data_IF_935891858314
#
_entry.id   IF_935891858314
#
_cell.length_a   1.000
_cell.length_b   1.000
_cell.length_c   1.000
_cell.angle_alpha   90.00
_cell.angle_beta   90.00
_cell.angle_gamma   90.00
#
_symmetry.space_group_name_H-M   'P 1'
#
loop_
_entity.id
_entity.type
_entity.pdbx_description
1 polymer ?
#
# COMPACT_ATOMS: atom_id res chain seq x y z
N UNK A 1 -50.84 -68.54 -6.97
CA UNK A 1 -49.82 -69.18 -8.07
C UNK A 1 -48.41 -69.44 -6.40
N UNK A 2 -48.17 -70.73 -6.24
CA UNK A 2 -46.95 -71.07 -5.50
C UNK A 2 -45.57 -70.61 -6.40
N UNK A 3 -44.74 -70.76 -5.45
CA UNK A 3 -43.55 -70.39 -6.12
C UNK A 3 -42.94 -71.37 -6.88
N UNK A 4 -43.27 -72.50 -6.56
CA UNK A 4 -42.90 -73.83 -7.46
C UNK A 4 -43.17 -73.81 -8.89
N UNK A 5 -44.32 -73.29 -9.12
CA UNK A 5 -44.71 -72.78 -10.67
C UNK A 5 -44.34 -72.18 -11.59
N UNK A 6 -44.00 -71.41 -10.89
CA UNK A 6 -42.88 -70.13 -11.32
C UNK A 6 -41.50 -70.17 -11.55
N UNK A 7 -40.89 -71.10 -10.53
CA UNK A 7 -39.51 -71.84 -11.00
C UNK A 7 -39.35 -73.13 -12.20
N UNK A 8 -40.65 -73.93 -12.37
CA UNK A 8 -40.58 -74.68 -13.08
C UNK A 8 -40.92 -74.21 -15.00
N UNK A 9 -41.48 -72.77 -14.49
CA UNK A 9 -41.52 -72.14 -16.09
C UNK A 9 -40.58 -71.31 -16.17
N UNK A 10 -39.30 -70.93 -15.78
CA UNK A 10 -38.43 -70.73 -15.89
C UNK A 10 -37.21 -71.34 -16.36
N UNK A 11 -36.87 -72.63 -14.99
CA UNK A 11 -35.99 -73.46 -15.34
C UNK A 11 -35.77 -74.66 -16.56
N UNK A 12 -37.09 -74.60 -16.88
CA UNK A 12 -37.39 -75.87 -17.29
C UNK A 12 -37.27 -77.34 -16.56
N UNK A 13 -38.37 -78.36 -16.91
CA UNK A 13 -38.51 -79.47 -15.93
C UNK A 13 -38.15 -80.51 -15.96
N UNK A 14 -36.40 -80.22 -16.41
CA UNK A 14 -35.35 -81.29 -16.26
C UNK A 14 -35.05 -81.80 -14.99
N UNK A 15 -35.46 -83.13 -14.65
CA UNK A 15 -35.04 -83.60 -13.43
C UNK A 15 -34.04 -82.82 -12.40
N UNK A 16 -33.87 -81.86 -11.80
CA UNK A 16 -33.01 -81.54 -10.91
C UNK A 16 -33.16 -82.03 -9.99
N UNK A 17 -32.39 -83.26 -9.38
CA UNK A 17 -31.95 -83.55 -8.19
C UNK A 17 -31.16 -82.84 -7.41
N UNK A 18 -31.88 -82.18 -5.90
CA UNK A 18 -30.85 -81.42 -4.95
C UNK A 18 -30.63 -81.78 -3.98
N UNK A 19 -29.64 -82.17 -3.52
CA UNK A 19 -28.98 -83.59 -2.92
C UNK A 19 -29.34 -83.20 -1.02
N UNK A 20 -30.04 -82.15 -1.07
CA UNK A 20 -30.49 -81.54 0.17
C UNK A 20 -31.59 -82.23 0.71
N UNK A 21 -32.61 -82.56 -0.26
CA UNK A 21 -33.90 -82.36 0.58
C UNK A 21 -34.57 -83.90 -0.30
N UNK A 22 -34.50 -84.94 0.16
CA UNK A 22 -34.68 -86.61 -0.25
C UNK A 22 -36.35 -86.51 -0.87
N UNK A 23 -36.82 -85.14 -1.38
CA UNK A 23 -38.49 -85.29 -2.37
C UNK A 23 -37.66 -84.40 -3.86
N UNK A 24 -37.89 -86.08 -4.35
CA UNK A 24 -38.43 -85.49 -5.84
C UNK A 24 -39.80 -84.87 -6.45
N UNK A 25 -39.54 -83.74 -6.21
CA UNK A 25 -40.78 -83.03 -6.33
C UNK A 25 -41.19 -82.94 -8.10
N UNK A 26 -42.15 -84.08 -8.52
CA UNK A 26 -42.31 -84.64 -9.42
C UNK A 26 -42.94 -83.27 -10.01
N UNK A 27 -42.58 -82.48 -10.95
CA UNK A 27 -43.70 -81.57 -11.52
C UNK A 27 -44.89 -82.22 -12.28
N UNK A 28 -46.32 -82.25 -11.81
CA UNK A 28 -47.11 -82.64 -12.43
C UNK A 28 -47.36 -82.77 -14.04
N UNK A 29 -47.31 -83.29 -15.08
CA UNK A 29 -47.59 -82.99 -16.46
C UNK A 29 -48.39 -81.99 -16.97
N UNK A 30 -49.29 -81.81 -15.84
CA UNK A 30 -49.95 -80.49 -16.25
C UNK A 30 -48.99 -78.48 -15.79
N UNK A 31 -48.29 -78.73 -14.96
CA UNK A 31 -47.56 -77.83 -14.28
C UNK A 31 -46.86 -77.72 -15.28
N UNK A 32 -45.99 -78.79 -15.83
CA UNK A 32 -44.81 -78.79 -17.19
C UNK A 32 -45.88 -78.03 -18.22
N UNK A 33 -46.57 -78.26 -18.49
CA UNK A 33 -47.73 -77.85 -19.70
C UNK A 33 -47.83 -76.41 -19.62
N UNK A 34 -48.32 -76.08 -18.40
CA UNK A 34 -48.46 -74.72 -17.81
C UNK A 34 -47.01 -73.75 -18.01
N UNK A 35 -46.10 -74.49 -17.63
CA UNK A 35 -44.85 -73.41 -17.93
C UNK A 35 -44.57 -73.14 -18.53
N UNK A 36 -44.50 -74.59 -19.81
CA UNK A 36 -44.31 -74.64 -21.25
C UNK A 36 -45.04 -73.33 -22.07
N UNK A 37 -46.53 -73.67 -21.56
CA UNK A 37 -46.94 -72.44 -22.67
C UNK A 37 -46.81 -70.88 -22.18
N UNK A 38 -46.66 -70.89 -20.45
CA UNK A 38 -46.18 -69.70 -20.24
C UNK A 38 -45.00 -68.77 -20.97
N UNK A 39 -44.06 -69.98 -21.36
CA UNK A 39 -42.81 -69.90 -21.65
C UNK A 39 -42.61 -69.49 -23.91
N UNK A 40 -43.54 -70.38 -24.07
CA UNK A 40 -44.32 -70.06 -25.39
C UNK A 40 -44.83 -68.70 -25.77
N UNK A 41 -45.77 -68.03 -24.73
CA UNK A 41 -46.49 -66.80 -25.02
C UNK A 41 -45.74 -65.86 -24.70
N UNK A 42 -44.32 -66.06 -23.35
CA UNK A 42 -43.40 -65.28 -23.60
C UNK A 42 -42.49 -64.99 -24.66
N UNK A 43 -41.94 -66.59 -25.89
CA UNK A 43 -41.69 -66.78 -26.97
C UNK A 43 -42.30 -65.33 -28.15
N UNK A 44 -43.05 -65.98 -28.02
CA UNK A 44 -44.19 -65.55 -29.09
C UNK A 44 -44.76 -63.85 -28.94
N UNK A 45 -44.79 -63.57 -27.52
CA UNK A 45 -44.98 -61.80 -27.48
C UNK A 45 -43.50 -61.42 -27.65
N UNK A 46 -42.47 -61.90 -28.14
CA UNK A 46 -41.00 -61.35 -28.67
C UNK A 46 -40.47 -60.85 -26.76
N UNK A 47 -40.75 -60.95 -25.41
CA UNK A 47 -40.94 -60.21 -24.36
C UNK A 47 -39.05 -60.40 -24.32
N UNK A 48 -38.23 -61.27 -24.35
CA UNK A 48 -36.87 -61.10 -25.31
C UNK A 48 -36.11 -60.23 -26.17
N UNK A 49 -36.80 -60.28 -27.00
CA UNK A 49 -36.63 -59.63 -28.41
C UNK A 49 -36.85 -58.17 -27.95
N UNK A 50 -37.76 -57.97 -27.16
CA UNK A 50 -38.23 -56.39 -26.39
C UNK A 50 -37.40 -56.03 -25.40
N UNK A 51 -37.35 -56.63 -23.93
CA UNK A 51 -36.03 -56.39 -23.64
C UNK A 51 -35.08 -56.44 -23.88
N UNK A 52 -34.14 -56.99 -25.36
CA UNK A 52 -32.85 -56.44 -25.93
C UNK A 52 -32.95 -55.08 -26.57
N UNK A 53 -34.40 -54.84 -27.04
CA UNK A 53 -34.62 -53.90 -28.09
C UNK A 53 -34.51 -52.33 -27.14
N UNK A 54 -35.15 -52.78 -25.36
CA UNK A 54 -35.30 -51.44 -24.11
C UNK A 54 -33.79 -51.52 -24.06
N UNK A 55 -32.85 -52.49 -23.81
CA UNK A 55 -31.52 -52.33 -23.28
C UNK A 55 -31.09 -51.63 -24.80
N UNK A 56 -31.08 -51.87 -25.80
CA UNK A 56 -30.12 -50.92 -26.95
C UNK A 56 -30.99 -49.79 -26.82
N UNK A 57 -32.06 -49.61 -26.65
CA UNK A 57 -32.48 -48.03 -26.60
C UNK A 57 -31.99 -47.58 -25.80
N UNK A 58 -32.39 -48.06 -24.25
CA UNK A 58 -31.74 -47.13 -23.45
C UNK A 58 -30.00 -46.87 -23.20
N UNK A 59 -29.08 -47.95 -23.96
CA UNK A 59 -27.77 -47.74 -24.25
C UNK A 59 -27.62 -46.48 -25.18
N UNK A 60 -28.46 -46.58 -26.33
CA UNK A 60 -28.44 -45.91 -27.17
C UNK A 60 -28.66 -44.43 -26.86
N UNK A 61 -29.58 -44.33 -25.98
CA UNK A 61 -30.01 -43.02 -25.61
C UNK A 61 -28.92 -42.19 -24.40
N UNK A 62 -28.33 -43.34 -23.64
CA UNK A 62 -27.00 -43.02 -22.64
C UNK A 62 -25.84 -42.61 -23.66
N UNK A 63 -25.36 -43.54 -24.34
CA UNK A 63 -24.50 -43.19 -25.71
C UNK A 63 -24.87 -42.07 -26.33
N UNK A 64 -25.83 -41.18 -26.62
CA UNK A 64 -26.15 -40.08 -27.29
C UNK A 64 -25.81 -38.67 -26.49
N UNK A 65 -26.33 -39.10 -24.93
CA UNK A 65 -26.45 -37.94 -23.71
C UNK A 65 -24.89 -37.63 -23.07
N UNK A 66 -24.38 -38.86 -23.29
CA UNK A 66 -23.08 -39.09 -22.37
C UNK A 66 -21.79 -38.39 -23.04
N UNK A 67 -21.66 -38.15 -24.33
CA UNK A 67 -21.17 -37.00 -24.91
C UNK A 67 -21.01 -35.89 -24.86
N UNK A 68 -22.37 -35.51 -24.54
CA UNK A 68 -22.97 -34.24 -24.59
C UNK A 68 -22.46 -33.38 -23.19
N UNK A 69 -23.01 -34.55 -22.03
CA UNK A 69 -22.98 -34.15 -20.94
C UNK A 69 -21.03 -34.08 -20.39
N UNK A 70 -20.21 -35.07 -21.22
CA UNK A 70 -18.85 -34.99 -21.24
C UNK A 70 -18.24 -33.35 -21.40
N UNK A 71 -19.02 -32.89 -22.38
CA UNK A 71 -18.12 -32.17 -23.36
C UNK A 71 -18.79 -30.30 -22.16
N UNK A 72 -20.16 -30.59 -21.81
CA UNK A 72 -20.49 -29.53 -20.48
C UNK A 72 -19.57 -29.74 -19.51
N UNK A 73 -19.54 -30.85 -18.90
CA UNK A 73 -17.98 -30.95 -18.23
C UNK A 73 -16.98 -30.40 -17.81
N UNK A 74 -16.70 -30.92 -19.34
CA UNK A 74 -15.22 -30.00 -19.43
C UNK A 74 -15.16 -28.73 -19.81
N UNK A 75 -16.23 -28.36 -20.71
CA UNK A 75 -16.05 -26.94 -20.89
C UNK A 75 -16.30 -25.86 -19.54
N UNK A 76 -17.16 -26.35 -18.75
CA UNK A 76 -17.41 -25.77 -17.28
C UNK A 76 -16.03 -25.97 -16.44
N UNK A 77 -15.33 -27.01 -17.14
CA UNK A 77 -14.25 -27.15 -15.86
C UNK A 77 -12.81 -26.68 -16.59
N UNK A 78 -12.91 -26.11 -17.35
CA UNK A 78 -12.28 -25.25 -18.19
C UNK A 78 -12.26 -23.63 -17.87
N UNK A 79 -13.64 -23.41 -17.85
CA UNK A 79 -13.76 -21.99 -17.90
C UNK A 79 -13.82 -21.46 -16.33
N UNK A 80 -14.23 -22.55 -15.24
CA UNK A 80 -13.83 -22.40 -13.82
C UNK A 80 -12.27 -22.74 -13.44
N UNK A 81 -11.63 -23.22 -14.05
CA UNK A 81 -9.80 -23.24 -13.82
C UNK A 81 -9.18 -21.72 -14.49
N UNK A 82 -10.30 -21.29 -15.61
CA UNK A 82 -8.96 -19.74 -16.34
C UNK A 82 -9.81 -19.02 -15.15
N UNK A 83 -10.55 -19.03 -14.94
CA UNK A 83 -11.70 -17.86 -14.14
C UNK A 83 -10.62 -17.83 -12.31
N UNK A 84 -10.56 -19.44 -11.74
CA UNK A 84 -9.93 -19.55 -10.50
C UNK A 84 -8.39 -18.80 -10.77
N UNK A 85 -7.71 -18.94 -12.01
CA UNK A 85 -6.46 -18.76 -12.37
C UNK A 85 -6.47 -17.10 -12.34
N UNK A 86 -7.25 -16.23 -13.14
CA UNK A 86 -7.26 -14.85 -13.40
C UNK A 86 -8.20 -14.49 -11.21
N UNK A 87 -8.67 -14.94 -11.10
CA UNK A 87 -8.82 -14.68 -9.47
C UNK A 87 -7.92 -15.07 -8.70
N UNK A 88 -6.89 -15.83 -8.86
CA UNK A 88 -5.88 -16.30 -8.34
C UNK A 88 -4.83 -14.96 -8.41
N UNK A 89 -4.97 -14.15 -9.89
CA UNK A 89 -3.61 -13.48 -10.30
C UNK A 89 -4.24 -12.31 -9.61
N UNK A 90 -5.32 -11.79 -9.24
CA UNK A 90 -5.76 -10.87 -8.95
C UNK A 90 -5.84 -10.75 -7.56
N UNK A 91 -5.56 -11.81 -6.71
CA UNK A 91 -5.29 -11.77 -5.25
C UNK A 91 -3.77 -11.72 -4.78
N UNK A 92 -3.09 -12.09 -5.69
CA UNK A 92 -1.30 -11.45 -5.95
C UNK A 92 -1.06 -10.43 -6.25
N UNK A 93 -1.52 -9.50 -6.89
CA UNK A 93 -1.87 -8.02 -7.78
C UNK A 93 -2.06 -7.30 -6.31
N UNK A 94 -3.49 -7.61 -5.72
CA UNK A 94 -4.26 -7.03 -4.25
C UNK A 94 -3.26 -6.93 -3.32
N UNK A 95 -2.10 -8.00 -2.58
CA UNK A 95 -1.46 -7.90 -1.88
C UNK A 95 -0.41 -7.56 -2.29
N UNK A 96 -0.11 -7.39 -3.80
CA UNK A 96 1.55 -6.82 -3.81
C UNK A 96 0.82 -5.22 -3.72
N UNK A 97 -0.27 -4.64 -4.11
CA UNK A 97 -0.68 -3.50 -4.72
C UNK A 97 -0.26 -3.06 -2.58
N UNK A 98 -1.15 -3.73 -2.32
CA UNK A 98 -1.70 -3.48 -0.24
C UNK A 98 -0.21 -3.05 -0.16
N UNK A 99 0.68 -4.13 -0.29
CA UNK A 99 2.34 -3.46 0.16
C UNK A 99 3.00 -2.60 -0.24
N UNK A 100 2.81 -2.02 -1.42
CA UNK A 100 3.26 -0.76 -2.16
C UNK A 100 2.75 0.49 -1.51
N UNK A 101 0.96 0.30 -1.18
CA UNK A 101 0.61 1.41 -0.16
C UNK A 101 1.43 1.50 0.89
N UNK A 102 1.32 0.30 1.85
CA UNK A 102 1.84 0.47 3.36
C UNK A 102 3.49 1.09 3.31
N UNK A 103 3.93 0.84 2.40
CA UNK A 103 5.82 1.13 1.95
C UNK A 103 5.57 2.49 1.42
N UNK A 104 4.54 3.02 0.66
CA UNK A 104 4.65 4.59 0.27
C UNK A 104 4.02 5.43 1.60
N UNK A 105 3.32 4.86 2.17
CA UNK A 105 2.54 5.76 3.79
C UNK A 105 3.99 5.96 4.82
N UNK A 106 4.57 4.52 4.98
CA UNK A 106 5.40 4.60 6.08
C UNK A 106 7.11 5.61 5.39
N UNK A 107 6.80 5.89 4.51
CA UNK A 107 8.24 6.90 3.68
C UNK A 107 7.13 8.46 3.61
N UNK A 108 6.12 8.10 3.49
CA UNK A 108 4.88 9.60 4.09
C UNK A 108 5.48 10.06 5.29
N UNK A 109 5.22 9.35 6.66
CA UNK A 109 5.25 9.63 7.76
C UNK A 109 6.43 9.88 7.87
N UNK A 110 7.57 9.08 7.47
CA UNK A 110 8.91 9.33 7.72
C UNK A 110 9.30 10.94 7.27
N UNK A 111 8.90 11.08 5.87
CA UNK A 111 8.94 12.58 5.27
C UNK A 111 8.16 13.28 6.11
N UNK A 112 7.11 13.50 6.89
CA UNK A 112 6.38 14.62 7.65
C UNK A 112 7.28 14.65 8.91
N UNK A 113 7.53 13.94 9.84
CA UNK A 113 8.51 13.83 10.61
C UNK A 113 9.83 14.49 9.95
N UNK A 114 10.90 14.29 9.31
CA UNK A 114 11.82 15.09 9.19
C UNK A 114 11.33 16.68 8.70
N UNK A 115 10.11 16.76 7.51
CA UNK A 115 9.44 17.98 7.70
C UNK A 115 9.53 18.79 9.40
N UNK A 116 8.66 18.53 9.92
CA UNK A 116 8.64 18.99 11.61
C UNK A 116 10.03 19.17 11.97
N UNK A 117 10.99 18.50 12.09
CA UNK A 117 12.31 18.85 12.48
C UNK A 117 12.66 19.96 11.61
N UNK A 118 13.33 19.80 10.38
CA UNK A 118 13.13 20.93 9.65
C UNK A 118 12.64 22.27 9.89
N UNK A 119 11.31 22.28 10.25
CA UNK A 119 10.75 23.49 10.71
C UNK A 119 10.74 23.92 11.77
N UNK A 120 11.05 22.79 12.76
CA UNK A 120 11.95 23.83 14.24
C UNK A 120 13.17 23.97 14.26
N UNK A 121 13.98 23.23 13.61
CA UNK A 121 15.62 23.96 12.71
C UNK A 121 15.30 25.32 12.29
N UNK A 122 14.48 25.24 11.45
CA UNK A 122 14.49 26.71 10.46
C UNK A 122 13.78 27.52 11.21
N UNK A 123 13.21 27.64 12.41
CA UNK A 123 12.83 28.61 13.55
C UNK A 123 13.60 28.74 14.50
N UNK A 124 14.71 28.08 14.74
CA UNK A 124 16.19 28.29 15.97
C UNK A 124 16.94 29.38 14.80
N UNK A 125 17.30 28.63 13.62
CA UNK A 125 18.23 29.36 12.79
C UNK A 125 17.62 30.97 12.36
N UNK A 126 16.38 31.31 12.44
CA UNK A 126 15.90 32.70 12.13
C UNK A 126 16.12 33.28 13.57
N UNK A 127 15.93 33.13 14.63
CA UNK A 127 16.26 33.11 16.15
C UNK A 127 17.63 33.30 16.38
N UNK A 128 18.82 32.73 15.81
CA UNK A 128 20.28 32.65 16.10
C UNK A 128 20.36 33.79 14.77
N UNK A 129 19.98 33.65 13.70
CA UNK A 129 20.58 34.92 12.67
C UNK A 129 19.95 36.71 13.39
N UNK A 130 18.52 37.01 13.96
CA UNK A 130 18.26 38.03 14.55
C UNK A 130 18.79 38.29 15.71
N UNK A 131 19.47 37.44 16.30
CA UNK A 131 20.70 37.26 17.35
C UNK A 131 22.09 37.84 16.87
N UNK A 132 22.63 37.90 15.54
CA UNK A 132 23.35 38.00 15.23
C UNK A 132 23.68 39.20 14.49
N UNK A 133 22.53 39.31 13.71
CA UNK A 133 21.88 40.75 13.30
C UNK A 133 22.01 41.77 14.69
N UNK A 134 21.72 41.23 15.48
CA UNK A 134 21.43 42.41 16.92
C UNK A 134 22.84 43.05 17.05
N UNK A 135 23.57 41.62 17.37
CA UNK A 135 25.33 42.24 17.59
C UNK A 135 25.91 43.14 16.56
N UNK A 136 25.34 42.59 15.06
CA UNK A 136 26.13 43.66 14.33
C UNK A 136 25.92 45.00 14.67
N UNK A 137 24.54 44.99 14.35
CA UNK A 137 24.05 46.63 14.66
C UNK A 137 24.61 47.59 16.00
N UNK A 138 24.63 46.60 16.90
CA UNK A 138 25.42 46.93 18.34
C UNK A 138 26.73 47.45 17.89
N UNK A 139 27.51 46.48 17.19
CA UNK A 139 28.70 46.51 17.20
C UNK A 139 29.48 47.91 16.09
N UNK A 140 28.63 48.03 15.14
CA UNK A 140 28.42 49.42 14.52
C UNK A 140 28.25 50.80 15.16
N UNK A 141 27.15 50.83 16.39
CA UNK A 141 27.19 51.72 17.47
C UNK A 141 28.49 51.87 18.04
N UNK A 142 28.75 51.03 18.42
CA UNK A 142 30.22 51.10 19.46
C UNK A 142 31.34 51.77 18.80
N UNK A 143 31.17 51.45 16.86
CA UNK A 143 32.65 51.75 16.13
C UNK A 143 31.88 52.89 15.92
N UNK A 144 30.87 53.73 15.63
CA UNK A 144 30.59 55.03 15.56
C UNK A 144 30.84 55.72 16.59
N UNK A 145 30.63 55.65 17.92
CA UNK A 145 30.54 56.29 18.80
C UNK A 145 32.78 56.24 19.28
N UNK A 146 32.98 55.16 19.30
CA UNK A 146 34.47 55.45 19.37
C UNK A 146 35.45 56.16 18.40
N UNK A 147 34.88 56.20 16.95
CA UNK A 147 35.02 57.44 15.89
C UNK A 147 35.01 58.47 16.26
N UNK A 148 33.53 59.05 16.70
CA UNK A 148 32.85 60.49 17.25
C UNK A 148 34.01 60.59 18.05
N UNK A 149 34.36 59.80 19.41
CA UNK A 149 35.35 60.09 20.62
C UNK A 149 36.59 60.22 20.02
N UNK A 150 37.29 59.49 18.97
CA UNK A 150 38.37 60.02 18.62
C UNK A 150 38.50 61.44 17.67
N UNK A 151 37.59 61.88 17.02
CA UNK A 151 37.36 63.03 15.91
C UNK A 151 37.61 64.41 16.88
N UNK A 152 36.49 63.84 18.41
CA UNK A 152 36.58 64.97 19.01
C UNK A 152 37.83 65.34 20.25
N UNK A 153 38.66 64.37 20.63
CA UNK A 153 40.12 63.96 20.74
C UNK A 153 41.39 64.68 20.02
N UNK A 154 40.68 64.45 18.70
CA UNK A 154 41.59 64.90 17.74
C UNK A 154 41.40 66.50 17.57
N UNK A 155 40.18 67.26 17.58
CA UNK A 155 39.83 68.48 17.43
C UNK A 155 40.44 69.45 19.08
N UNK A 156 40.37 68.55 20.04
CA UNK A 156 40.74 69.04 21.14
C UNK A 156 42.53 69.14 21.04
N UNK A 157 43.44 68.28 20.53
CA UNK A 157 44.62 68.23 20.31
C UNK A 157 45.10 69.31 19.67
N UNK A 158 44.62 69.78 18.36
CA UNK A 158 44.87 70.42 17.31
C UNK A 158 44.59 71.71 17.99
N UNK A 159 43.35 72.12 18.92
CA UNK A 159 43.47 73.59 19.47
C UNK A 159 44.30 73.75 20.48
N UNK A 160 44.80 72.90 21.34
CA UNK A 160 45.84 73.07 22.33
C UNK A 160 47.28 73.04 21.38
N UNK A 161 47.46 72.60 20.39
CA UNK A 161 48.89 73.40 19.47
C UNK A 161 48.84 74.33 19.29
N UNK A 162 47.40 75.34 18.62
CA UNK A 162 47.71 76.34 18.54
C UNK A 162 47.39 77.82 19.92
N UNK A 163 46.88 77.67 20.85
CA UNK A 163 47.21 77.44 22.15
C UNK A 163 48.84 77.68 22.93
N UNK A 164 49.02 76.74 22.71
CA UNK A 164 50.39 76.72 23.24
C UNK A 164 51.58 77.28 22.13
N UNK A 165 51.28 77.05 20.72
CA UNK A 165 51.86 78.13 20.14
C UNK A 165 52.52 79.65 19.93
N UNK A 166 50.64 79.93 20.48
CA UNK A 166 50.45 81.72 20.71
C UNK A 166 51.24 81.98 21.83
N UNK A 167 50.90 80.91 23.05
CA UNK A 167 52.13 81.27 24.40
C UNK A 167 53.23 81.30 24.44
N UNK A 168 53.83 80.49 23.49
CA UNK A 168 55.17 80.53 23.14
C UNK A 168 55.60 81.87 22.51
N UNK A 169 54.62 82.45 21.57
CA UNK A 169 55.37 83.23 20.52
C UNK A 169 54.85 84.59 21.57
N UNK A 170 53.76 84.83 22.56
CA UNK A 170 53.82 85.65 23.15
C UNK A 170 54.73 85.90 24.00
N UNK A 171 55.23 84.54 24.94
CA UNK A 171 56.37 84.91 25.88
C UNK A 171 57.70 85.09 25.04
N UNK A 172 58.06 84.72 23.93
CA UNK A 172 58.79 84.99 22.70
C UNK A 172 59.01 86.72 22.93
N UNK A 173 57.69 87.06 22.47
CA UNK A 173 58.06 88.79 22.02
C UNK A 173 57.65 89.60 23.90
N UNK A 174 57.56 88.85 25.04
CA UNK A 174 57.71 89.91 26.12
C UNK A 174 59.12 89.71 26.37
N UNK A 175 60.36 88.62 26.45
CA UNK A 175 61.31 88.25 26.79
C UNK A 175 62.06 89.40 25.49
N UNK A 176 61.84 89.36 24.50
CA UNK A 176 62.49 90.44 23.43
C UNK A 176 61.87 91.92 23.99
N UNK A 177 60.88 91.81 24.74
CA UNK A 177 60.47 93.51 24.88
C UNK A 177 61.29 93.87 26.13
N UNK A 178 61.81 92.31 27.28
CA UNK A 178 62.44 92.83 28.49
C UNK A 178 63.83 92.89 27.87
N UNK A 179 64.36 92.45 26.97
CA UNK A 179 65.86 92.25 26.74
C UNK A 179 66.28 93.97 26.28
N UNK A 180 64.91 94.42 25.49
CA UNK A 180 65.09 96.06 25.15
C UNK A 180 64.92 97.16 26.20
N UNK A 181 64.22 97.16 27.15
CA UNK A 181 63.65 97.37 28.56
C UNK A 181 64.94 97.25 29.47
N UNK A 182 65.93 96.54 29.07
CA UNK A 182 67.18 96.02 30.74
C UNK A 182 68.18 96.68 29.90
N UNK A 183 68.49 96.96 27.98
CA UNK A 183 68.91 97.60 27.73
C UNK A 183 69.10 99.24 27.39
N UNK A 184 67.50 99.37 27.59
CA UNK A 184 67.50 101.22 28.48
C UNK A 184 67.06 101.30 29.95
N UNK A 185 67.17 100.54 30.75
CA UNK A 185 66.85 100.70 32.31
C UNK A 185 67.79 100.93 33.01
N UNK A 186 69.08 101.59 32.74
CA UNK A 186 69.80 101.96 33.51
C UNK A 186 69.20 103.11 34.30
N UNK A 187 68.15 103.62 34.08
CA UNK A 187 67.42 104.34 34.71
C UNK A 187 65.75 104.32 35.11
N UNK A 188 64.79 102.99 35.21
CA UNK A 188 63.43 102.94 35.31
C UNK A 188 63.74 100.93 36.20
N UNK A 189 64.23 100.79 37.44
CA UNK A 189 63.99 99.07 37.52
C UNK A 189 62.66 98.63 37.84
N UNK A 190 61.46 99.43 38.07
CA UNK A 190 60.21 99.59 38.46
C UNK A 190 59.75 98.42 37.07
N UNK A 191 59.97 98.83 35.78
CA UNK A 191 59.46 98.50 34.86
C UNK A 191 60.36 96.93 34.37
N UNK A 192 61.71 97.49 34.54
CA UNK A 192 62.22 95.68 34.64
C UNK A 192 61.61 94.32 35.69
N UNK A 193 61.50 94.60 36.46
CA UNK A 193 60.49 93.63 37.49
C UNK A 193 59.61 93.63 37.09
N UNK A 194 59.19 94.50 36.72
CA UNK A 194 57.30 94.37 35.72
C UNK A 194 57.41 93.18 35.15
N UNK A 195 58.25 93.19 34.21
CA UNK A 195 58.70 92.56 32.68
C UNK A 195 58.78 90.96 33.21
N UNK A 196 59.81 91.34 34.33
CA UNK A 196 60.37 89.38 34.85
C UNK A 196 59.31 89.10 35.25
N UNK A 197 58.01 89.14 36.11
CA UNK A 197 57.10 88.67 36.05
C UNK A 197 55.86 88.20 35.56
N UNK A 198 55.47 89.41 34.82
CA UNK A 198 55.40 88.83 33.14
C UNK A 198 55.91 87.59 32.62
N UNK A 199 56.85 87.45 32.00
CA UNK A 199 57.75 86.47 31.56
C UNK A 199 57.57 85.47 32.72
N UNK A 200 57.74 84.95 33.62
CA UNK A 200 57.79 84.22 34.63
C UNK A 200 56.06 83.82 34.73
N UNK A 201 55.31 84.43 34.42
CA UNK A 201 53.65 84.36 34.13
C UNK A 201 53.72 83.42 32.80
N UNK A 202 53.76 83.99 32.17
CA UNK A 202 54.15 83.44 30.46
C UNK A 202 54.72 81.70 30.31
N UNK A 203 56.08 81.68 31.02
CA UNK A 203 56.90 80.83 31.20
C UNK A 203 55.94 79.78 32.44
N UNK A 204 55.17 80.11 32.98
CA UNK A 204 54.16 79.17 33.85
C UNK A 204 53.10 78.47 32.81
N UNK A 205 52.78 79.60 32.43
CA UNK A 205 51.50 78.84 31.13
C UNK A 205 52.30 78.12 30.35
N UNK A 206 53.21 78.38 29.44
CA UNK A 206 53.84 77.15 28.58
C UNK A 206 53.96 76.43 29.27
N UNK A 207 54.36 76.25 30.51
CA UNK A 207 54.51 74.80 31.07
C UNK A 207 53.63 73.75 31.30
N UNK A 208 52.11 74.61 31.60
CA UNK A 208 50.93 74.44 31.96
C UNK A 208 50.50 73.98 30.67
N UNK A 209 50.39 74.63 29.83
CA UNK A 209 50.00 74.37 28.50
C UNK A 209 50.68 72.83 27.86
N UNK A 210 52.15 73.01 27.85
CA UNK A 210 52.35 71.88 27.40
C UNK A 210 52.39 70.48 28.28
N UNK A 211 52.15 70.59 29.55
CA UNK A 211 51.34 69.19 30.13
C UNK A 211 49.86 69.15 29.36
N UNK A 212 49.09 69.94 29.67
CA UNK A 212 47.60 69.85 28.91
C UNK A 212 47.52 68.85 27.52
N UNK A 213 48.69 69.34 26.71
CA UNK A 213 49.52 69.05 25.37
C UNK A 213 49.83 67.14 25.51
N UNK A 214 50.38 67.25 26.57
CA UNK A 214 51.05 65.58 26.43
C UNK A 214 49.74 64.74 26.76
N UNK A 215 48.69 65.79 27.98
CA UNK A 215 47.75 64.65 28.50
C UNK A 215 46.90 64.45 27.71
N UNK A 216 46.24 65.47 26.41
CA UNK A 216 45.76 65.30 25.41
C UNK A 216 46.06 64.58 24.23
N UNK A 217 47.25 64.35 23.91
CA UNK A 217 48.32 63.34 23.48
C UNK A 217 47.61 62.17 23.84
N UNK A 218 47.82 61.60 25.27
CA UNK A 218 47.98 60.39 25.77
C UNK A 218 46.41 60.24 25.21
N UNK A 219 45.67 60.78 25.62
CA UNK A 219 43.79 60.44 25.32
C UNK A 219 43.52 60.35 23.77
N UNK A 220 44.26 61.12 22.83
CA UNK A 220 44.15 60.91 21.20
C UNK A 220 44.57 59.68 21.55
N UNK A 221 46.07 59.20 21.44
CA UNK A 221 46.04 57.36 21.65
C UNK A 221 45.81 56.45 21.93
N UNK A 222 45.17 56.80 23.04
CA UNK A 222 44.03 55.94 23.68
C UNK A 222 42.98 55.80 22.78
N UNK A 223 42.14 56.94 22.76
CA UNK A 223 40.70 57.15 21.50
C UNK A 223 41.30 56.13 20.19
N UNK A 224 42.42 57.22 19.71
CA UNK A 224 42.79 56.01 18.15
C UNK A 224 42.67 54.29 18.46
N UNK A 225 43.57 54.42 19.21
CA UNK A 225 43.57 52.53 19.75
C UNK A 225 42.12 51.88 20.03
N UNK A 226 41.20 52.47 20.38
CA UNK A 226 40.12 51.90 20.99
C UNK A 226 38.93 51.79 19.81
N UNK A 227 39.04 53.22 18.65
CA UNK A 227 38.12 52.87 17.31
C UNK A 227 39.14 52.06 16.78
N UNK A 228 40.00 51.74 16.30
CA UNK A 228 40.67 50.91 15.24
C UNK A 228 40.56 49.65 16.52
N UNK A 229 40.19 49.10 17.42
CA UNK A 229 39.58 47.71 17.88
C UNK A 229 38.02 47.61 17.35
N UNK A 230 38.00 48.85 17.64
CA UNK A 230 35.73 48.60 17.47
C UNK A 230 35.93 48.54 16.28
N UNK A 231 36.36 48.80 15.11
CA UNK A 231 36.08 48.77 13.66
C UNK A 231 36.88 47.49 12.91
N UNK A 232 37.74 46.78 13.54
CA UNK A 232 38.33 45.45 13.93
C UNK A 232 36.94 44.26 13.99
N UNK A 233 36.63 44.75 15.37
CA UNK A 233 35.46 43.80 16.10
C UNK A 233 34.35 43.35 14.86
N UNK A 234 34.02 45.11 14.82
CA UNK A 234 32.59 45.34 13.98
C UNK A 234 33.00 44.34 11.95
N UNK A 235 33.95 44.72 11.88
CA UNK A 235 34.45 43.82 10.41
C UNK A 235 34.41 42.31 10.71
N UNK A 236 34.82 41.96 11.83
CA UNK A 236 34.80 40.27 12.27
C UNK A 236 33.10 39.88 12.52
N UNK A 237 32.19 41.06 13.28
CA UNK A 237 31.16 40.72 13.40
C UNK A 237 30.17 40.89 12.09
N UNK A 238 30.47 41.36 11.04
CA UNK A 238 29.93 41.31 10.55
C UNK A 238 30.32 40.30 8.93
N UNK A 239 32.01 39.80 9.41
CA UNK A 239 32.24 38.68 8.70
C UNK A 239 30.89 37.13 8.92
N UNK A 240 30.94 37.25 10.54
CA UNK A 240 30.20 36.18 10.88
C UNK A 240 29.03 36.18 10.33
N UNK A 241 28.02 37.63 10.34
CA UNK A 241 26.49 37.39 9.79
C UNK A 241 26.38 37.14 8.72
N UNK A 242 27.69 37.65 7.98
CA UNK A 242 27.36 37.05 6.43
C UNK A 242 27.31 35.39 6.53
N UNK A 243 28.41 35.44 7.07
CA UNK A 243 28.75 33.46 7.03
C UNK A 243 27.73 32.96 7.72
N UNK A 244 26.47 33.10 8.61
CA UNK A 244 25.71 32.44 9.69
C UNK A 244 24.37 32.82 8.29
N UNK A 245 24.46 33.90 7.79
CA UNK A 245 23.00 34.42 6.49
C UNK A 245 23.18 33.02 5.20
N UNK A 246 24.87 32.83 4.84
CA UNK A 246 24.94 32.26 3.57
C UNK A 246 24.57 30.39 4.25
N UNK A 247 24.83 30.69 5.24
CA UNK A 247 24.09 29.05 5.61
C UNK A 247 22.65 28.68 6.14
N UNK A 248 22.45 29.87 6.22
CA UNK A 248 21.13 29.58 6.50
C UNK A 248 20.11 29.95 5.39
N UNK A 249 20.55 30.50 4.12
CA UNK A 249 20.17 30.37 2.47
C UNK A 249 20.24 28.67 2.12
N UNK A 250 21.52 28.16 2.56
CA UNK A 250 22.27 26.85 1.73
C UNK A 250 21.09 25.78 3.05
N UNK A 251 20.72 26.00 3.90
CA UNK A 251 19.48 24.70 5.22
C UNK A 251 17.88 25.38 4.40
N UNK A 252 17.40 26.54 4.46
CA UNK A 252 16.15 26.97 4.02
C UNK A 252 16.11 26.63 2.38
N UNK A 253 17.25 26.11 1.42
CA UNK A 253 16.63 25.86 -0.49
C UNK A 253 16.81 23.88 0.14
N UNK A 254 17.79 23.44 1.16
CA UNK A 254 17.83 21.77 1.76
C UNK A 254 15.92 21.93 1.86
N UNK A 255 15.83 22.32 2.91
CA UNK A 255 14.36 22.42 3.33
C UNK A 255 13.33 22.21 2.42
N UNK A 256 13.69 23.22 1.20
CA UNK A 256 12.34 23.55 0.40
C UNK A 256 12.46 22.16 -0.60
N UNK A 257 14.05 21.52 -0.75
CA UNK A 257 14.18 20.35 -1.48
C UNK A 257 13.38 18.99 -0.90
N UNK A 258 13.05 19.19 0.84
CA UNK A 258 12.34 18.04 1.43
C UNK A 258 11.09 18.15 1.37
N UNK A 259 10.82 19.12 1.60
CA UNK A 259 9.65 19.54 1.67
C UNK A 259 8.56 19.22 0.01
N UNK A 260 9.43 19.37 -1.31
CA UNK A 260 9.07 19.41 -2.61
C UNK A 260 9.25 17.42 -2.65
N UNK A 261 9.92 16.93 -1.90
CA UNK A 261 9.69 15.36 -2.22
C UNK A 261 8.98 14.60 -0.93
N UNK A 262 9.07 15.37 -0.10
CA UNK A 262 7.11 14.67 0.96
C UNK A 262 5.94 15.37 0.23
N UNK A 263 5.85 16.22 -0.73
CA UNK A 263 4.53 16.63 -1.38
C UNK A 263 4.33 15.49 -2.75
N UNK A 264 5.62 15.16 -3.30
CA UNK A 264 5.68 13.98 -4.36
C UNK A 264 5.13 12.55 -3.76
N UNK A 265 5.66 12.19 -2.41
CA UNK A 265 5.44 10.86 -2.23
C UNK A 265 3.80 10.80 -1.43
N UNK A 266 3.40 12.10 -1.15
CA UNK A 266 2.13 11.93 -0.72
C UNK A 266 1.23 11.89 -2.00
N UNK A 267 1.61 12.72 -3.02
CA UNK A 267 0.67 12.69 -4.16
C UNK A 267 1.02 11.25 -4.73
N UNK A 268 1.69 10.54 -4.76
CA UNK A 268 2.23 8.97 -4.66
C UNK A 268 1.46 8.20 -4.05
N UNK A 269 1.03 8.53 -2.85
CA UNK A 269 0.24 7.26 -1.70
C UNK A 269 -1.11 7.60 -2.41
N UNK A 270 -1.71 8.67 -2.71
CA UNK A 270 -2.88 8.90 -2.88
C UNK A 270 -2.89 8.11 -4.49
N UNK A 271 -2.46 8.09 -5.81
CA UNK A 271 -2.07 7.49 -6.59
C UNK A 271 -2.28 6.07 -6.38
N UNK A 272 -1.78 5.66 -5.59
CA UNK A 272 -1.82 4.23 -5.87
C UNK A 272 -2.59 3.92 -4.87
N UNK A 273 -3.45 4.49 -3.67
CA UNK A 273 -4.34 4.02 -3.29
C UNK A 273 -5.71 4.07 -4.13
N UNK A 274 -5.74 5.13 -4.97
CA UNK A 274 -6.75 5.02 -6.52
C UNK A 274 -6.55 3.53 -7.19
N UNK A 275 -5.16 2.99 -7.57
CA UNK A 275 -4.66 2.34 -8.33
C UNK A 275 -5.53 0.94 -7.18
N UNK A 276 -5.45 0.86 -6.31
CA UNK A 276 -5.61 -0.15 -5.23
C UNK A 276 -6.82 -0.42 -5.19
N UNK A 277 -7.91 0.86 -5.09
CA UNK A 277 -9.26 0.59 -5.30
C UNK A 277 -10.02 0.23 -6.47
N UNK A 278 -9.47 0.52 -7.75
CA UNK A 278 -9.90 -0.22 -8.71
C UNK A 278 -9.46 -1.49 -9.28
N UNK A 279 -8.42 -2.02 -8.50
CA UNK A 279 -7.88 -3.43 -8.51
C UNK A 279 -8.74 -4.22 -7.47
N UNK A 280 -9.21 -3.83 -6.50
CA UNK A 280 -9.98 -4.43 -5.74
C UNK A 280 -11.74 -4.17 -6.04
N UNK A 281 -12.39 -3.43 -7.20
CA UNK A 281 -13.83 -3.62 -7.65
C UNK A 281 -13.33 -4.64 -9.22
N UNK A 282 -12.10 -4.21 -9.67
CA UNK A 282 -11.88 -5.88 -10.67
C UNK A 282 -12.04 -7.06 -10.24
N UNK A 283 -11.56 -7.22 -9.00
CA UNK A 283 -11.37 -8.53 -8.38
C UNK A 283 -12.62 -9.06 -7.87
N UNK A 284 -13.38 -7.98 -7.24
CA UNK A 284 -14.87 -8.26 -6.92
C UNK A 284 -15.50 -8.46 -8.19
N UNK A 285 -15.77 -7.93 -9.34
CA UNK A 285 -16.31 -8.62 -10.29
C UNK A 285 -15.88 -9.51 -10.95
N UNK A 286 -14.44 -10.16 -10.64
CA UNK A 286 -14.07 -11.27 -11.29
C UNK A 286 -14.60 -12.67 -10.66
N UNK A 287 -14.91 -12.70 -8.91
CA UNK A 287 -15.32 -13.43 -8.27
C UNK A 287 -16.79 -13.62 -8.42
N UNK A 288 -17.31 -12.75 -8.34
CA UNK A 288 -19.23 -12.59 -9.00
C UNK A 288 -18.86 -13.43 -10.27
N UNK A 289 -18.71 -13.42 -11.14
CA UNK A 289 -18.64 -13.68 -12.57
C UNK A 289 -17.84 -15.44 -12.22
N UNK A 290 -17.54 -15.15 -11.90
CA UNK A 290 -16.62 -17.09 -11.29
C UNK A 290 -17.76 -17.71 -10.27
N UNK A 291 -18.39 -17.00 -9.73
CA UNK A 291 -20.14 -17.66 -8.94
C UNK A 291 -21.10 -17.59 -9.64
N UNK A 292 -21.21 -17.07 -10.55
CA UNK A 292 -22.40 -17.00 -11.84
C UNK A 292 -22.33 -18.40 -12.41
N UNK A 293 -20.89 -18.60 -12.90
CA UNK A 293 -20.26 -19.04 -13.65
C UNK A 293 -20.21 -20.33 -13.42
N UNK A 294 -20.34 -21.14 -12.34
CA UNK A 294 -20.45 -21.92 -11.59
C UNK A 294 -21.90 -22.08 -11.49
N UNK A 295 -22.70 -21.21 -11.14
CA UNK A 295 -24.03 -21.78 -10.70
C UNK A 295 -24.75 -21.68 -12.19
N UNK A 296 -24.41 -21.48 -13.23
CA UNK A 296 -24.59 -21.64 -15.10
C UNK A 296 -24.76 -23.00 -15.02
N UNK A 297 -23.02 -23.34 -14.99
CA UNK A 297 -23.04 -24.89 -15.04
C UNK A 297 -23.89 -25.94 -14.06
N UNK A 298 -23.83 -25.55 -13.23
CA UNK A 298 -24.88 -26.33 -12.46
C UNK A 298 -26.15 -26.37 -12.62
N UNK A 299 -26.70 -25.46 -13.11
CA UNK A 299 -28.21 -25.70 -13.72
C UNK A 299 -27.96 -26.34 -14.98
N UNK A 300 -27.32 -26.27 -15.72
CA UNK A 300 -26.98 -26.83 -16.96
C UNK A 300 -27.03 -28.47 -16.53
N UNK A 301 -26.27 -28.86 -16.18
CA UNK A 301 -26.22 -30.19 -15.17
C UNK A 301 -27.19 -30.39 -14.87
N UNK A 302 -27.83 -29.92 -13.68
CA UNK A 302 -29.24 -30.28 -13.45
C UNK A 302 -30.36 -30.36 -14.45
N UNK A 303 -30.77 -29.63 -15.67
CA UNK A 303 -31.41 -29.30 -16.11
C UNK A 303 -30.95 -30.82 -17.26
N UNK A 304 -29.94 -30.91 -17.42
CA UNK A 304 -29.74 -32.33 -18.57
C UNK A 304 -30.10 -33.49 -17.92
N UNK A 305 -29.69 -33.58 -16.22
CA UNK A 305 -29.81 -35.06 -15.55
C UNK A 305 -31.69 -34.79 -15.35
N UNK A 306 -32.62 -33.87 -15.57
CA UNK A 306 -33.77 -33.74 -15.67
C UNK A 306 -34.52 -34.62 -17.14
N UNK A 307 -33.81 -33.56 -18.01
CA UNK A 307 -34.36 -34.25 -19.51
C UNK A 307 -33.45 -35.94 -19.63
N UNK A 308 -32.51 -36.27 -18.80
CA UNK A 308 -32.31 -37.69 -18.92
C UNK A 308 -33.05 -38.54 -18.30
N UNK A 309 -33.66 -38.13 -16.86
CA UNK A 309 -34.73 -38.87 -16.18
C UNK A 309 -36.19 -38.80 -16.84
N UNK A 310 -36.47 -37.84 -17.62
CA UNK A 310 -37.76 -37.95 -18.04
C UNK A 310 -37.26 -38.45 -19.22
N UNK A 311 -36.72 -38.36 -20.10
CA UNK A 311 -36.11 -39.63 -21.20
C UNK A 311 -36.46 -40.97 -20.95
N UNK A 312 -35.86 -41.27 -19.78
CA UNK A 312 -36.20 -42.99 -19.09
C UNK A 312 -37.55 -43.22 -18.75
N UNK A 313 -38.11 -41.95 -18.16
CA UNK A 313 -39.52 -42.50 -17.89
C UNK A 313 -40.46 -42.47 -18.79
N UNK A 314 -40.05 -42.30 -20.19
CA UNK A 314 -41.21 -41.65 -20.59
C UNK A 314 -40.70 -43.30 -21.72
N UNK A 315 -39.55 -43.79 -21.73
CA UNK A 315 -39.18 -44.57 -22.62
C UNK A 315 -39.39 -46.11 -21.66
N UNK A 316 -39.80 -46.21 -20.36
CA UNK A 316 -39.85 -47.48 -19.50
C UNK A 316 -41.30 -47.49 -19.67
N UNK A 317 -42.15 -46.38 -19.13
CA UNK A 317 -43.63 -46.14 -19.44
C UNK A 317 -44.00 -46.54 -20.89
N UNK A 318 -43.68 -46.24 -21.99
CA UNK A 318 -44.28 -46.52 -23.50
C UNK A 318 -43.75 -48.37 -23.36
N UNK A 319 -42.23 -48.60 -23.24
CA UNK A 319 -42.42 -50.32 -22.72
C UNK A 319 -43.42 -51.16 -22.00
N UNK A 320 -43.54 -50.47 -21.17
CA UNK A 320 -44.57 -51.32 -19.88
C UNK A 320 -46.00 -50.86 -20.37
N UNK A 321 -46.27 -49.96 -21.17
CA UNK A 321 -47.99 -50.13 -22.20
C UNK A 321 -47.58 -50.76 -23.62
N UNK A 322 -47.00 -51.04 -23.65
CA UNK A 322 -46.45 -52.04 -25.07
C UNK A 322 -46.36 -53.65 -24.59
N UNK A 323 -46.07 -53.79 -23.54
CA UNK A 323 -46.12 -55.23 -22.89
C UNK A 323 -46.96 -56.05 -22.27
N UNK A 324 -48.16 -55.13 -21.88
CA UNK A 324 -48.69 -56.27 -20.66
C UNK A 324 -50.43 -56.22 -20.93
N UNK A 325 -51.05 -57.19 -21.08
CA UNK A 325 -51.85 -58.08 -20.94
C UNK A 325 -52.50 -58.14 -19.22
N UNK A 326 -51.47 -58.42 -18.60
CA UNK A 326 -51.61 -58.74 -16.94
C UNK A 326 -51.49 -57.48 -16.06
N UNK A 327 -52.15 -56.72 -15.36
CA UNK A 327 -52.54 -55.90 -14.12
C UNK A 327 -51.38 -56.14 -13.27
N UNK A 328 -51.24 -57.21 -12.63
CA UNK A 328 -50.58 -57.23 -11.08
C UNK A 328 -48.86 -56.97 -11.59
N UNK A 329 -48.58 -57.12 -12.80
CA UNK A 329 -46.97 -56.67 -13.75
C UNK A 329 -47.27 -55.19 -13.97
N UNK A 330 -48.31 -54.72 -13.80
CA UNK A 330 -48.11 -53.21 -14.31
C UNK A 330 -48.02 -52.43 -13.51
N UNK A 331 -48.99 -53.15 -12.33
CA UNK A 331 -49.15 -51.90 -10.45
C UNK A 331 -46.88 -52.35 -10.61
N UNK A 332 -46.55 -53.51 -10.28
CA UNK A 332 -45.29 -53.50 -9.52
C UNK A 332 -44.12 -52.57 -10.36
N UNK A 333 -44.05 -52.41 -11.62
CA UNK A 333 -43.26 -51.77 -12.60
C UNK A 333 -43.73 -50.23 -12.52
N UNK A 334 -45.03 -49.99 -12.67
CA UNK A 334 -45.25 -48.17 -11.68
C UNK A 334 -44.93 -48.31 -10.33
N UNK A 335 -44.65 -48.82 -9.64
CA UNK A 335 -44.54 -48.59 -8.45
C UNK A 335 -42.74 -48.49 -8.18
N UNK A 336 -42.31 -49.02 -8.77
CA UNK A 336 -40.60 -49.08 -9.03
C UNK A 336 -40.59 -47.96 -9.68
N UNK A 337 -40.83 -47.44 -10.59
CA UNK A 337 -40.61 -45.93 -11.76
C UNK A 337 -41.00 -45.15 -10.95
N UNK A 338 -42.08 -45.31 -10.45
CA UNK A 338 -42.06 -43.87 -9.09
C UNK A 338 -41.45 -43.75 -8.54
N UNK A 339 -40.93 -44.49 -7.85
CA UNK A 339 -39.75 -44.80 -6.87
C UNK A 339 -38.59 -44.26 -7.25
N UNK A 340 -37.80 -44.13 -8.21
CA UNK A 340 -36.65 -43.76 -9.12
C UNK A 340 -36.76 -42.76 -9.72
N UNK A 341 -37.93 -41.87 -10.07
CA UNK A 341 -38.21 -40.72 -10.39
C UNK A 341 -38.49 -39.89 -9.38
N UNK A 342 -39.03 -40.08 -7.87
CA UNK A 342 -39.02 -39.61 -6.44
C UNK A 342 -37.68 -39.34 -6.44
N UNK A 343 -36.93 -40.56 -6.29
CA UNK A 343 -35.19 -40.25 -5.96
C UNK A 343 -33.88 -40.41 -7.13
N UNK A 344 -33.98 -39.93 -7.43
CA UNK A 344 -32.43 -39.51 -8.80
C UNK A 344 -31.59 -39.55 -8.44
N UNK A 345 -31.25 -40.76 -7.63
CA UNK A 345 -29.68 -40.59 -7.01
C UNK A 345 -28.93 -41.51 -8.16
N UNK A 346 -27.96 -40.88 -8.18
CA UNK A 346 -27.35 -41.16 -9.78
C UNK A 346 -26.19 -42.23 -9.49
N UNK A 347 -25.87 -42.75 -7.70
CA UNK A 347 -25.02 -43.49 -7.13
C UNK A 347 -25.63 -44.94 -7.43
N UNK A 348 -27.09 -44.99 -6.91
CA UNK A 348 -27.91 -46.09 -6.65
C UNK A 348 -28.60 -46.13 -8.04
N UNK A 349 -28.83 -45.59 -9.24
CA UNK A 349 -29.22 -45.57 -10.06
C UNK A 349 -29.41 -46.69 -11.28
N UNK A 350 -27.75 -47.25 -11.19
CA UNK A 350 -27.44 -48.68 -11.49
C UNK A 350 -27.53 -49.51 -11.04
N UNK A 351 -27.22 -50.14 -9.30
CA UNK A 351 -28.11 -50.88 -8.68
C UNK A 351 -29.27 -51.76 -8.63
N UNK A 352 -29.92 -49.93 -9.21
CA UNK A 352 -31.63 -49.92 -8.80
C UNK A 352 -32.69 -51.06 -10.28
N UNK A 353 -31.33 -50.12 -11.43
CA UNK A 353 -31.24 -51.07 -12.65
C UNK A 353 -31.71 -52.33 -12.74
N UNK A 354 -30.27 -52.52 -11.69
CA UNK A 354 -29.67 -54.18 -11.97
C UNK A 354 -30.71 -54.85 -11.77
N UNK A 355 -32.10 -54.56 -10.46
CA UNK A 355 -32.80 -55.09 -9.77
C UNK A 355 -33.99 -55.17 -10.42
N UNK A 356 -34.35 -54.15 -11.01
CA UNK A 356 -35.44 -54.28 -11.97
C UNK A 356 -35.21 -55.28 -12.82
N UNK A 357 -34.00 -55.22 -13.49
CA UNK A 357 -33.61 -56.13 -15.09
C UNK A 357 -33.65 -57.49 -14.29
N UNK A 358 -33.27 -57.87 -12.85
CA UNK A 358 -33.18 -59.30 -11.96
C UNK A 358 -34.58 -59.78 -11.81
N UNK A 359 -35.84 -58.72 -11.60
CA UNK A 359 -37.02 -59.24 -11.48
C UNK A 359 -37.63 -59.49 -12.95
N UNK A 360 -37.05 -59.29 -14.16
CA UNK A 360 -37.46 -59.16 -15.50
C UNK A 360 -36.59 -60.23 -16.25
N UNK A 361 -35.62 -60.56 -15.88
CA UNK A 361 -34.74 -61.40 -16.49
C UNK A 361 -34.74 -62.92 -15.72
N UNK A 362 -35.47 -63.88 -16.95
CA UNK A 362 -34.60 -65.88 -15.98
C UNK A 362 -33.22 -66.14 -15.75
N UNK A 363 -33.01 -66.29 -14.65
CA UNK A 363 -31.55 -66.31 -14.52
C UNK A 363 -30.93 -67.48 -15.52
N UNK A 364 -29.63 -67.42 -16.12
CA UNK A 364 -29.34 -68.12 -17.02
C UNK A 364 -29.22 -69.85 -16.80
N UNK A 365 -29.40 -70.71 -17.54
CA UNK A 365 -29.19 -71.70 -17.31
C UNK A 365 -27.98 -72.27 -17.10
N UNK A 366 -27.21 -73.06 -16.41
CA UNK A 366 -25.73 -73.20 -15.93
C UNK A 366 -25.79 -74.22 -16.81
N UNK A 367 -24.42 -73.33 -17.66
CA UNK A 367 -23.23 -74.85 -18.35
C UNK A 367 -22.67 -75.43 -17.58
N UNK A 368 -22.79 -77.18 -17.37
CA UNK A 368 -22.03 -78.28 -16.54
C UNK A 368 -21.61 -78.12 -17.29
N UNK A 369 -19.98 -79.07 -16.94
CA UNK A 369 -18.58 -78.97 -17.20
C UNK A 369 -18.45 -80.14 -18.84
#
# INVERSE_FOLDING_TARGET
>A
MGSEIRECALTGCDSRFTPRSNRQRYCTPEHAAEGRALRRTAEDLGIEDYLGALRQLGHDTLTALQPRAAEITAAATELTTTLATVVAGFTELDTAATARVADAEARAQRAEAETAEAKDLAARMVVERDAALAKAIEAERVTGEAIGDRHAAESESVAARRDLAAAVEARRLESARADRADAAAAQDRARAESADDRATRLAARVRSLTAERRDLWHRLTTETTRADTAERDTTRVRDQARHDLDQSHAQADALRAQLTTAQATAARVESLQAELATVGAAHAQAQTALTEAQRHADTQLQSLHREHAQALERHITTAITATTSHDALRQHLRSELTHLLAHPDPTTLPARIQRLQEALTPPPAPTSP
#
